data_IF_580462161741
#
_entry.id   IF_580462161741
#
_cell.length_a   1.000
_cell.length_b   1.000
_cell.length_c   1.000
_cell.angle_alpha   90.00
_cell.angle_beta   90.00
_cell.angle_gamma   90.00
#
_symmetry.space_group_name_H-M   'P 1'
#
loop_
_entity.id
_entity.type
_entity.pdbx_description
1 polymer ?
#
# COMPACT_ATOMS: atom_id res chain seq x y z
N UNK A 1 18.53 6.27 12.18
CA UNK A 1 17.56 5.24 13.29
C UNK A 1 16.83 4.20 12.66
N UNK A 2 16.84 3.31 13.11
CA UNK A 2 15.59 2.00 12.76
C UNK A 2 13.99 2.60 13.24
N UNK A 3 13.24 2.49 12.47
CA UNK A 3 12.15 3.09 13.00
C UNK A 3 11.50 1.84 12.83
N UNK A 4 10.30 1.85 13.71
CA UNK A 4 9.35 0.72 14.23
C UNK A 4 8.78 0.11 12.97
N UNK A 5 8.79 -1.01 12.91
CA UNK A 5 9.15 -1.64 11.15
C UNK A 5 7.53 -3.00 11.59
N UNK A 6 6.60 -2.65 10.73
CA UNK A 6 5.53 -4.02 11.09
C UNK A 6 5.30 -4.76 9.48
N UNK A 7 5.63 -5.66 9.48
CA UNK A 7 5.44 -6.77 8.34
C UNK A 7 3.60 -6.74 8.33
N UNK A 8 3.16 -6.57 7.03
CA UNK A 8 1.62 -6.01 6.31
C UNK A 8 1.32 -6.45 5.16
N UNK A 9 0.36 -7.50 5.14
CA UNK A 9 -0.38 -7.93 3.54
C UNK A 9 -1.72 -7.33 3.38
N UNK A 10 -1.63 -6.56 2.31
CA UNK A 10 -3.70 -6.20 2.59
C UNK A 10 -3.36 -6.77 0.51
N UNK A 11 -4.68 -7.38 0.06
CA UNK A 11 -5.12 -7.33 -0.75
C UNK A 11 -6.48 -7.63 -1.26
N UNK A 12 -6.86 -5.81 -1.62
CA UNK A 12 -7.89 -5.03 -2.02
C UNK A 12 -8.72 -5.13 -3.21
N UNK A 13 -7.49 -5.58 -4.09
CA UNK A 13 -8.07 -5.02 -5.59
C UNK A 13 -8.34 -5.96 -6.24
N UNK A 14 -8.18 -7.65 -5.75
CA UNK A 14 -8.80 -8.80 -6.12
C UNK A 14 -10.19 -9.60 -5.41
N UNK A 15 -10.10 -8.66 -4.03
CA UNK A 15 -11.49 -9.01 -3.34
C UNK A 15 -12.32 -7.65 -3.02
N UNK A 16 -13.15 -7.60 -3.54
CA UNK A 16 -14.38 -6.68 -3.85
C UNK A 16 -15.00 -7.12 -2.27
N UNK A 17 -15.46 -7.80 -1.46
CA UNK A 17 -16.53 -8.33 -0.84
C UNK A 17 -15.94 -9.61 0.01
N UNK A 18 -16.19 -9.75 1.44
CA UNK A 18 -15.65 -10.12 2.88
C UNK A 18 -14.19 -10.17 2.30
N UNK A 19 -13.43 -9.05 3.03
CA UNK A 19 -12.45 -9.16 3.30
C UNK A 19 -11.69 -9.87 4.12
N UNK A 20 -11.47 -10.48 4.21
CA UNK A 20 -10.43 -11.82 5.17
C UNK A 20 -9.37 -11.28 5.89
N UNK A 21 -9.70 -11.23 6.85
CA UNK A 21 -8.04 -11.46 7.81
C UNK A 21 -7.90 -12.43 8.14
N UNK A 22 -6.59 -12.57 8.66
CA UNK A 22 -5.99 -13.44 9.64
C UNK A 22 -5.53 -13.13 10.45
N UNK A 23 -5.38 -13.77 12.11
CA UNK A 23 -4.95 -13.65 13.41
C UNK A 23 -3.44 -13.75 13.31
N UNK A 24 -3.48 -14.60 12.05
CA UNK A 24 -1.66 -15.26 12.42
C UNK A 24 -0.64 -13.78 11.98
N UNK A 25 0.56 -13.42 13.14
CA UNK A 25 1.59 -12.55 12.53
C UNK A 25 1.89 -12.92 10.86
N UNK A 26 2.33 -12.19 10.25
CA UNK A 26 2.85 -11.91 8.97
C UNK A 26 4.03 -13.13 9.10
N UNK A 27 4.77 -12.97 9.96
CA UNK A 27 6.12 -14.14 10.51
C UNK A 27 6.13 -15.75 10.60
N UNK A 28 4.71 -15.97 10.90
CA UNK A 28 4.24 -17.44 10.97
C UNK A 28 2.88 -17.93 10.22
N UNK A 29 2.73 -16.70 9.46
CA UNK A 29 1.96 -17.12 8.56
C UNK A 29 1.98 -18.43 7.07
N UNK A 30 1.13 -18.93 6.86
CA UNK A 30 1.66 -19.99 6.33
C UNK A 30 1.72 -19.60 4.23
N UNK A 31 2.28 -20.07 3.60
CA UNK A 31 2.69 -19.81 2.30
C UNK A 31 0.90 -19.62 1.56
N UNK A 32 0.55 -20.63 2.10
CA UNK A 32 -0.99 -20.39 0.53
C UNK A 32 -2.07 -19.49 1.56
N UNK A 33 -2.05 -19.01 3.11
CA UNK A 33 -2.47 -17.56 3.58
C UNK A 33 -1.65 -16.11 3.08
N UNK A 34 -0.18 -16.26 3.09
CA UNK A 34 0.94 -15.21 2.26
C UNK A 34 0.60 -15.31 0.61
N UNK A 35 -0.17 -16.46 0.14
CA UNK A 35 -0.33 -15.94 -1.37
C UNK A 35 -1.59 -15.82 -1.71
N UNK A 36 -3.00 -16.08 -0.80
CA UNK A 36 -4.29 -16.08 -0.55
C UNK A 36 -4.88 -14.45 -1.06
N UNK A 37 -6.19 -14.00 -0.36
CA UNK A 37 -6.27 -12.52 -0.12
C UNK A 37 -6.40 -12.24 0.91
N UNK A 38 -5.90 -12.93 1.62
CA UNK A 38 -5.94 -12.32 3.08
C UNK A 38 -5.17 -11.19 3.63
N UNK A 39 -5.89 -10.27 4.25
CA UNK A 39 -4.88 -9.02 5.41
C UNK A 39 -4.14 -9.92 6.23
N UNK A 40 -2.52 -10.00 6.12
CA UNK A 40 -1.80 -10.70 7.51
C UNK A 40 -1.15 -9.31 8.19
N UNK A 41 -1.01 -9.25 9.72
CA UNK A 41 -0.38 -8.58 10.45
C UNK A 41 -1.21 -7.26 10.91
N UNK A 42 -2.26 -7.05 10.69
CA UNK A 42 -3.34 -5.93 10.65
C UNK A 42 -3.74 -5.74 12.66
N UNK A 43 -3.46 -7.09 13.17
CA UNK A 43 -3.25 -7.32 14.68
C UNK A 43 -2.44 -6.44 15.37
N UNK A 44 -0.76 -7.09 14.76
CA UNK A 44 0.31 -6.45 14.99
C UNK A 44 0.12 -4.68 14.75
N UNK A 45 -0.27 -4.24 13.82
CA UNK A 45 -0.37 -3.02 13.16
C UNK A 45 -1.24 -2.14 14.66
N UNK A 46 -2.88 -2.38 14.59
CA UNK A 46 -3.24 -1.82 15.24
C UNK A 46 -3.11 -1.85 17.00
N UNK A 47 -2.70 -2.90 17.06
CA UNK A 47 -1.63 -3.45 18.60
C UNK A 47 -0.49 -2.21 19.08
N UNK A 48 0.24 -2.45 17.84
CA UNK A 48 1.92 -1.56 18.29
C UNK A 48 1.27 0.13 17.88
N UNK A 49 0.70 0.20 16.76
CA UNK A 49 0.30 1.46 16.12
C UNK A 49 -0.85 2.48 17.21
N UNK A 50 -1.89 1.57 17.56
CA UNK A 50 -2.85 2.50 18.26
C UNK A 50 -3.28 1.97 19.52
N UNK A 51 -2.46 0.92 19.82
CA UNK A 51 -2.61 0.17 21.81
C UNK A 51 -1.93 0.96 22.40
N UNK A 52 -0.59 1.42 21.96
CA UNK A 52 0.44 1.96 23.50
C UNK A 52 1.03 3.64 22.77
N UNK A 53 0.12 4.07 22.36
CA UNK A 53 0.36 6.17 21.83
C UNK A 53 -0.65 6.29 22.66
N UNK A 54 -0.14 6.83 23.88
CA UNK A 54 -0.86 8.42 24.19
C UNK A 54 -0.49 9.39 23.45
N UNK A 55 -0.76 9.65 22.46
CA UNK A 55 -0.44 10.24 21.42
C UNK A 55 -1.34 11.81 21.78
N UNK A 56 -0.97 12.42 22.41
CA UNK A 56 -1.72 14.03 23.02
C UNK A 56 -1.87 14.74 22.02
N UNK A 57 -2.59 14.57 20.81
CA UNK A 57 -3.22 15.65 20.20
C UNK A 57 -3.18 14.74 18.57
N UNK A 58 -3.59 15.74 17.90
CA UNK A 58 -5.31 16.05 17.27
C UNK A 58 -6.02 14.45 17.40
N UNK A 59 -7.73 14.47 17.80
CA UNK A 59 -8.49 13.24 17.88
C UNK A 59 -8.41 12.39 16.64
N UNK A 60 -7.27 12.26 15.60
CA UNK A 60 -7.68 11.46 14.37
C UNK A 60 -6.29 10.98 13.92
N UNK A 61 -6.28 9.62 14.34
CA UNK A 61 -4.50 8.96 13.63
C UNK A 61 -4.75 9.18 11.96
N UNK A 62 -3.85 10.38 11.47
CA UNK A 62 -3.25 10.30 10.64
C UNK A 62 -2.12 9.16 9.84
N UNK A 63 -2.59 8.57 8.58
CA UNK A 63 -1.63 7.94 7.90
C UNK A 63 -0.63 9.03 7.07
N UNK A 64 0.22 8.86 7.25
CA UNK A 64 1.01 10.06 6.44
C UNK A 64 0.87 9.80 5.10
N UNK A 65 1.01 11.13 3.93
CA UNK A 65 0.77 10.52 2.44
C UNK A 65 2.23 10.15 1.80
N UNK A 66 1.87 9.24 1.49
CA UNK A 66 2.99 8.74 0.79
C UNK A 66 3.01 8.02 -1.17
N UNK A 67 3.68 7.81 -1.88
CA UNK A 67 3.98 7.49 -3.02
C UNK A 67 2.67 6.71 -3.52
N UNK A 68 2.35 7.44 -5.05
CA UNK A 68 1.02 6.41 -5.64
C UNK A 68 1.53 5.06 -5.17
N UNK A 69 0.19 4.19 -5.67
CA UNK A 69 0.67 2.69 -5.92
C UNK A 69 1.21 2.00 -4.67
N UNK A 70 1.53 2.37 -4.00
CA UNK A 70 2.31 2.18 -2.62
C UNK A 70 0.93 0.74 -1.54
N UNK A 71 -0.07 1.21 -1.49
CA UNK A 71 -1.22 0.49 -1.40
C UNK A 71 -1.73 1.15 -0.05
N UNK A 72 -1.92 2.30 0.51
CA UNK A 72 -2.49 3.19 1.39
C UNK A 72 -3.95 2.79 1.37
N UNK A 73 -4.74 2.78 0.79
CA UNK A 73 -5.90 2.52 0.57
C UNK A 73 -6.28 1.53 0.73
N UNK A 74 -5.43 0.06 0.13
CA UNK A 74 -5.83 -0.84 0.13
C UNK A 74 -5.39 -1.57 1.62
N UNK A 75 -5.00 -0.82 2.63
CA UNK A 75 -4.58 -0.95 3.99
C UNK A 75 -5.37 -0.16 5.09
N UNK A 76 -6.23 0.71 4.84
CA UNK A 76 -7.50 1.18 5.17
C UNK A 76 -8.31 0.09 4.91
N UNK A 77 -8.64 -0.46 3.81
CA UNK A 77 -9.76 -0.90 3.89
C UNK A 77 -9.70 -2.76 4.52
N UNK A 78 -8.20 -2.96 4.50
CA UNK A 78 -8.07 -4.43 5.33
C UNK A 78 -8.08 -4.13 6.76
N UNK A 79 -7.52 -2.78 7.22
CA UNK A 79 -7.91 -3.00 8.33
C UNK A 79 -9.42 -2.46 8.83
N UNK A 80 -10.14 -2.14 8.02
CA UNK A 80 -11.95 -1.63 8.17
C UNK A 80 -12.42 -2.82 8.22
N UNK A 81 -12.21 -3.84 7.36
CA UNK A 81 -12.58 -5.20 6.72
C UNK A 81 -13.54 -4.87 5.90
N UNK A 82 -13.62 -3.51 5.40
CA UNK A 82 -14.90 -3.15 3.99
C UNK A 82 -14.20 -1.84 3.30
N UNK A 83 -14.42 -2.13 1.91
CA UNK A 83 -14.32 -1.53 0.61
C UNK A 83 -14.51 -0.21 0.99
N UNK A 84 -14.34 0.97 1.68
CA UNK A 84 -14.02 2.14 1.99
C UNK A 84 -13.63 2.82 0.75
N UNK A 85 -12.38 2.88 0.75
CA UNK A 85 -11.22 3.34 -0.46
C UNK A 85 -11.52 2.98 -1.89
N UNK A 86 -11.57 3.85 -2.76
CA UNK A 86 -11.12 3.13 -3.95
C UNK A 86 -9.50 2.60 -3.96
N UNK A 87 -9.69 1.57 -4.84
CA UNK A 87 -8.16 0.84 -5.28
C UNK A 87 -8.12 0.34 -6.16
N UNK A 88 -7.37 0.87 -7.11
CA UNK A 88 -6.91 0.60 -8.55
C UNK A 88 -5.13 0.39 -8.72
N UNK A 89 -4.75 -0.35 -9.77
CA UNK A 89 -3.40 -0.32 -10.48
C UNK A 89 -2.35 0.67 -11.13
N UNK A 90 -3.70 1.44 -11.48
CA UNK A 90 -2.97 2.96 -11.85
C UNK A 90 -3.26 4.33 -10.82
N UNK A 91 -2.08 4.86 -10.60
CA UNK A 91 -1.76 6.18 -9.89
C UNK A 91 -3.06 7.24 -10.13
N UNK A 92 -3.34 8.06 -9.16
CA UNK A 92 -4.48 8.92 -9.51
C UNK A 92 -5.85 8.29 -9.29
N UNK A 93 -5.91 6.78 -8.53
CA UNK A 93 -7.53 6.66 -7.70
C UNK A 93 -7.59 7.42 -6.99
N UNK A 94 -7.03 7.59 -5.92
CA UNK A 94 -7.06 8.98 -4.75
C UNK A 94 -6.77 9.81 -5.03
N UNK A 95 -7.96 10.95 -5.21
CA UNK A 95 -8.32 12.05 -5.78
C UNK A 95 -7.92 13.37 -4.57
N UNK A 96 -8.96 12.78 -3.64
CA UNK A 96 -9.38 13.79 -2.68
C UNK A 96 -8.74 13.02 -1.00
N UNK A 97 -8.47 14.19 -0.34
CA UNK A 97 -8.49 13.61 1.43
C UNK A 97 -9.47 13.25 1.86
N UNK A 98 -9.80 12.06 2.46
CA UNK A 98 -11.25 10.84 2.79
C UNK A 98 -10.73 10.42 4.12
N UNK A 99 -11.35 10.90 5.19
CA UNK A 99 -11.27 10.27 6.59
C UNK A 99 -12.46 9.14 6.51
N UNK A 100 -11.91 8.26 7.11
CA UNK A 100 -12.36 7.04 7.69
C UNK A 100 -12.21 6.33 8.80
N UNK A 101 -13.70 6.19 9.52
CA UNK A 101 -13.49 6.06 10.92
C UNK A 101 -13.75 4.48 11.08
N UNK A 102 -12.59 3.46 11.89
CA UNK A 102 -12.13 2.44 11.98
C UNK A 102 -13.45 1.82 12.95
N UNK A 103 -13.04 2.73 13.92
CA UNK A 103 -13.84 2.18 15.01
C UNK A 103 -14.09 3.66 16.11
N UNK A 104 -14.78 3.43 17.51
CA UNK A 104 -15.15 4.58 18.19
C UNK A 104 -13.80 5.70 18.29
N UNK A 105 -12.57 5.76 18.30
CA UNK A 105 -11.32 6.36 19.14
C UNK A 105 -10.44 6.18 17.67
N UNK A 106 -10.27 5.80 16.61
CA UNK A 106 -9.29 5.53 15.52
C UNK A 106 -10.42 6.02 14.42
N UNK A 107 -9.74 7.37 13.77
CA UNK A 107 -10.05 8.11 12.24
C UNK A 107 -8.59 8.28 11.45
N UNK A 108 -8.87 7.53 10.30
CA UNK A 108 -7.61 7.20 9.74
C UNK A 108 -7.94 8.18 8.04
N UNK A 109 -6.80 9.07 7.99
CA UNK A 109 -7.64 9.91 6.69
C UNK A 109 -6.04 8.87 4.83
N UNK A 110 -6.84 8.87 4.23
CA UNK A 110 -6.44 8.49 3.25
C UNK A 110 -6.22 9.45 2.06
N UNK A 111 -5.06 9.53 2.01
CA UNK A 111 -4.32 10.77 1.50
C UNK A 111 -4.08 10.27 -0.37
N UNK A 112 -4.09 11.37 -1.16
CA UNK A 112 -3.50 11.09 -2.51
C UNK A 112 -2.13 10.75 -2.70
N UNK A 113 -1.28 9.82 -3.37
CA UNK A 113 -0.43 9.59 -3.57
C UNK A 113 0.27 10.90 -3.87
N UNK A 114 1.85 11.25 -3.38
CA UNK A 114 2.19 12.66 -3.60
C UNK A 114 3.56 12.06 -4.01
N UNK A 115 3.99 12.35 -5.28
CA UNK A 115 5.48 12.29 -6.44
C UNK A 115 5.69 13.61 -5.91
N UNK A 116 7.16 13.52 -5.74
CA UNK A 116 7.96 15.13 -5.26
C UNK A 116 8.97 14.90 -6.32
N UNK A 117 8.85 16.21 -7.17
CA UNK A 117 9.81 16.31 -8.46
C UNK A 117 11.78 15.88 -8.02
N UNK A 118 12.36 15.06 -7.58
CA UNK A 118 13.43 15.24 -7.03
C UNK A 118 14.89 14.67 -7.72
N UNK A 119 14.60 15.39 -9.45
CA UNK A 119 15.43 15.54 -10.56
C UNK A 119 15.83 13.68 -11.01
N UNK A 120 14.66 12.73 -10.36
CA UNK A 120 15.76 11.82 -10.57
C UNK A 120 15.52 11.17 -11.93
N UNK A 121 15.87 10.49 -12.86
CA UNK A 121 16.50 10.06 -14.19
C UNK A 121 14.72 9.75 -14.89
N UNK A 122 14.45 9.82 -15.88
CA UNK A 122 13.21 9.88 -16.76
C UNK A 122 12.45 8.76 -16.23
N UNK A 123 13.25 7.46 -16.00
CA UNK A 123 12.94 6.24 -15.86
C UNK A 123 12.30 6.12 -14.30
N UNK A 124 12.86 6.88 -13.51
CA UNK A 124 12.25 6.70 -11.96
C UNK A 124 10.91 6.58 -11.36
N UNK A 125 10.03 7.67 -11.72
CA UNK A 125 8.77 7.67 -11.90
C UNK A 125 7.76 6.53 -12.05
N UNK A 126 8.07 6.64 -13.20
CA UNK A 126 7.67 4.99 -13.99
C UNK A 126 7.29 4.00 -13.16
N UNK A 127 8.80 3.83 -12.85
CA UNK A 127 9.72 2.23 -12.40
C UNK A 127 8.62 2.48 -11.06
N UNK A 128 8.32 3.16 -10.09
CA UNK A 128 7.47 3.69 -8.65
C UNK A 128 6.54 3.28 -9.31
N UNK A 129 5.78 3.59 -10.34
CA UNK A 129 4.77 3.25 -10.46
C UNK A 129 3.35 4.55 -10.60
N UNK A 130 4.54 5.98 -10.19
CA UNK A 130 3.89 7.29 -10.38
C UNK A 130 2.82 7.54 -11.69
N UNK A 131 3.21 7.04 -12.52
CA UNK A 131 2.63 6.91 -13.81
C UNK A 131 1.90 5.76 -14.50
N UNK A 132 0.85 6.34 -15.09
CA UNK A 132 0.10 5.13 -15.81
C UNK A 132 0.68 5.24 -17.37
N UNK A 133 1.12 3.73 -17.46
CA UNK A 133 1.47 2.67 -18.40
C UNK A 133 1.14 3.75 -20.00
N UNK A 134 -0.12 3.69 -20.13
CA UNK A 134 -0.84 4.77 -21.09
C UNK A 134 -0.31 6.18 -21.42
N UNK A 135 0.73 6.78 -20.08
CA UNK A 135 0.57 7.65 -20.36
C UNK A 135 2.19 8.20 -20.33
N UNK A 136 2.96 7.43 -20.49
CA UNK A 136 4.52 7.24 -20.80
C UNK A 136 5.00 7.79 -22.35
N UNK A 137 5.34 8.99 -22.32
CA UNK A 137 6.12 9.24 -23.47
C UNK A 137 6.82 8.41 -24.09
N UNK A 138 7.84 8.03 -23.56
CA UNK A 138 9.00 7.23 -23.56
C UNK A 138 9.00 5.26 -22.61
N UNK A 139 8.70 5.05 -23.41
CA UNK A 139 7.97 3.46 -22.57
C UNK A 139 9.64 2.28 -22.97
N UNK A 140 10.13 3.08 -23.60
CA UNK A 140 11.19 1.31 -23.77
C UNK A 140 12.61 2.65 -22.80
N UNK A 141 12.55 3.28 -22.62
CA UNK A 141 13.59 4.00 -21.15
C UNK A 141 13.51 2.58 -19.63
N UNK A 142 12.08 3.43 -19.43
CA UNK A 142 11.76 2.14 -18.27
C UNK A 142 11.69 0.97 -18.70
N UNK A 143 11.46 0.43 -19.78
CA UNK A 143 11.32 -1.32 -20.24
C UNK A 143 12.61 -1.57 -19.90
N UNK A 144 13.38 -0.74 -20.75
CA UNK A 144 15.17 -1.34 -20.51
C UNK A 144 15.74 -1.34 -19.42
N UNK A 145 15.22 -0.73 -18.20
CA UNK A 145 15.72 -0.19 -16.93
C UNK A 145 14.93 -1.37 -16.37
N UNK A 146 13.94 -1.90 -16.76
CA UNK A 146 12.97 -3.23 -15.67
C UNK A 146 14.18 -4.59 -16.55
N UNK A 147 14.75 -4.19 -17.76
CA UNK A 147 15.63 -5.75 -17.97
C UNK A 147 16.61 -5.32 -17.57
N UNK A 148 17.13 -4.82 -16.93
CA UNK A 148 18.47 -4.67 -16.26
C UNK A 148 18.34 -5.38 -14.59
N UNK A 149 17.53 -4.96 -14.43
CA UNK A 149 17.02 -5.01 -13.00
C UNK A 149 16.74 -6.67 -12.79
N UNK A 150 16.08 -7.47 -13.82
CA UNK A 150 15.73 -8.96 -13.90
C UNK A 150 16.53 -9.71 -14.32
N UNK A 151 16.89 -10.66 -13.61
CA UNK A 151 17.52 -11.58 -14.26
C UNK A 151 16.98 -12.22 -15.71
N UNK A 152 17.73 -13.20 -16.69
CA UNK A 152 17.46 -13.35 -17.84
C UNK A 152 16.48 -14.83 -17.68
N UNK A 153 16.49 -15.58 -16.71
CA UNK A 153 15.44 -16.53 -15.85
C UNK A 153 13.97 -16.19 -16.18
N UNK A 154 14.04 -14.92 -15.44
CA UNK A 154 12.64 -14.55 -15.05
C UNK A 154 11.87 -13.69 -16.08
N UNK A 155 13.13 -13.42 -17.24
CA UNK A 155 12.41 -12.65 -18.36
C UNK A 155 11.91 -13.61 -19.16
N UNK A 156 12.72 -14.72 -19.73
CA UNK A 156 12.23 -15.82 -20.42
C UNK A 156 11.00 -16.70 -20.40
N UNK A 157 10.74 -16.61 -19.23
CA UNK A 157 9.68 -17.50 -18.39
C UNK A 157 10.31 -18.77 -17.91
N UNK A 158 10.69 -19.42 -18.10
CA UNK A 158 11.49 -20.62 -18.14
C UNK A 158 12.33 -20.87 -16.00
#
# INVERSE_FOLDING_TARGET
AEFPTVAFKACTQQQSRHLKQSRLPVATAPEEVLAGGACVGAECLLHWGWGGLDFWGPPDPFLPPGYPNVGKSSLINSLKRSRVCGVGATPGVTRCLQAVQLDRHIQLLDCPGVVLDSGDPPAAAPLRGALAPQRLRDPLTPAIAILHRCPPQQVRGV
#
